data_IF_915468318139
#
_entry.id   IF_915468318139
#
_cell.length_a   1.000
_cell.length_b   1.000
_cell.length_c   1.000
_cell.angle_alpha   90.00
_cell.angle_beta   90.00
_cell.angle_gamma   90.00
#
_symmetry.space_group_name_H-M   'P 1'
#
loop_
_entity.id
_entity.type
_entity.pdbx_description
1 polymer ?
#
# COMPACT_ATOMS: atom_id res chain seq x y z
N UNK A 1 12.67 18.42 18.59
CA UNK A 1 10.95 17.87 18.24
C UNK A 1 10.03 19.21 18.74
N UNK A 2 9.50 19.49 17.94
CA UNK A 2 7.64 20.35 18.62
C UNK A 2 7.09 19.60 19.56
N UNK A 3 7.09 19.99 20.54
CA UNK A 3 6.31 19.16 21.65
C UNK A 3 4.85 18.60 21.36
N UNK A 4 4.15 19.70 20.03
CA UNK A 4 2.99 19.27 19.46
C UNK A 4 3.11 17.96 18.85
N UNK A 5 4.37 17.77 18.26
CA UNK A 5 4.30 16.76 17.13
C UNK A 5 4.78 15.73 17.73
N UNK A 6 5.33 15.05 19.07
CA UNK A 6 5.48 14.29 19.73
C UNK A 6 3.87 13.82 20.58
N UNK A 7 3.18 14.83 20.80
CA UNK A 7 1.82 14.38 20.72
C UNK A 7 0.73 14.10 20.35
N UNK A 8 0.33 14.68 19.07
CA UNK A 8 0.39 14.20 17.73
C UNK A 8 0.39 12.40 17.84
N UNK A 9 1.81 12.31 17.66
CA UNK A 9 2.02 10.38 17.64
C UNK A 9 1.73 9.81 18.84
N UNK A 10 2.13 10.51 19.77
CA UNK A 10 1.74 9.73 20.98
C UNK A 10 -0.45 9.50 21.23
N UNK A 11 -0.69 10.33 20.55
CA UNK A 11 -2.01 10.43 20.39
C UNK A 11 -2.65 8.84 19.48
N UNK A 12 -1.69 9.17 18.54
CA UNK A 12 -2.64 8.24 17.88
C UNK A 12 -2.07 6.78 18.16
N UNK A 13 -0.70 6.54 18.78
CA UNK A 13 -0.71 5.23 19.40
C UNK A 13 -1.56 4.90 20.64
N UNK A 14 -1.77 5.95 21.51
CA UNK A 14 -2.76 5.81 22.48
C UNK A 14 -4.22 5.32 21.83
N UNK A 15 -4.42 5.56 20.89
CA UNK A 15 -5.71 5.45 20.10
C UNK A 15 -5.71 4.19 19.62
N UNK A 16 -4.87 3.72 19.27
CA UNK A 16 -4.44 2.59 18.45
C UNK A 16 -4.43 1.23 19.93
N UNK A 17 -3.78 2.10 20.68
CA UNK A 17 -3.41 0.80 21.79
C UNK A 17 -5.18 0.59 21.91
N UNK A 18 -6.15 1.41 22.58
CA UNK A 18 -7.12 1.53 23.09
C UNK A 18 -8.03 0.64 21.80
N UNK A 19 -7.87 0.65 21.00
CA UNK A 19 -8.51 -0.23 19.41
C UNK A 19 -8.09 -1.39 19.95
N UNK A 20 -6.62 -2.13 19.91
CA UNK A 20 -6.47 -3.31 20.32
C UNK A 20 -6.89 -3.95 22.01
N UNK A 21 -6.68 -3.23 22.91
CA UNK A 21 -7.52 -3.90 23.99
C UNK A 21 -8.51 -3.58 23.91
N UNK A 22 -10.03 -2.92 23.06
CA UNK A 22 -10.90 -3.25 22.74
C UNK A 22 -11.07 -4.79 22.27
N UNK A 23 -10.08 -4.75 20.81
CA UNK A 23 -10.48 -6.02 20.36
C UNK A 23 -10.19 -7.73 21.01
N UNK A 24 -8.72 -7.23 21.95
CA UNK A 24 -8.21 -8.46 22.86
C UNK A 24 -9.16 -9.04 23.98
N UNK A 25 -10.30 -7.27 24.83
CA UNK A 25 -11.29 -7.93 25.32
C UNK A 25 -12.36 -8.33 24.69
N UNK A 26 -12.63 -8.40 23.43
CA UNK A 26 -13.83 -8.78 22.66
C UNK A 26 -13.43 -10.48 22.01
N UNK A 27 -12.26 -11.16 22.65
CA UNK A 27 -12.17 -12.37 22.18
C UNK A 27 -12.45 -13.05 22.89
N UNK A 28 -13.23 -14.24 22.64
CA UNK A 28 -13.83 -15.15 24.10
C UNK A 28 -12.53 -16.33 24.39
N UNK A 29 -11.19 -16.34 23.23
CA UNK A 29 -10.28 -17.27 23.62
C UNK A 29 -9.04 -15.99 24.57
N UNK A 30 -9.45 -14.84 24.49
CA UNK A 30 -8.73 -14.16 25.85
C UNK A 30 -8.74 -14.76 26.91
N UNK A 31 -10.02 -15.13 27.42
CA UNK A 31 -9.36 -16.25 28.77
C UNK A 31 -8.21 -17.14 28.65
N UNK A 32 -8.12 -17.72 27.42
CA UNK A 32 -7.12 -18.67 27.58
C UNK A 32 -5.87 -18.09 27.05
N UNK A 33 -5.38 -16.77 26.86
CA UNK A 33 -4.45 -16.11 26.99
C UNK A 33 -4.24 -14.89 27.86
N UNK A 34 -4.09 -14.77 28.97
CA UNK A 34 -3.89 -14.03 30.40
C UNK A 34 -2.55 -13.14 30.37
N UNK A 35 -1.99 -13.73 29.38
CA UNK A 35 -0.69 -12.98 28.86
C UNK A 35 -0.78 -11.81 28.00
N UNK A 36 -1.44 -12.15 26.88
CA UNK A 36 -1.47 -11.18 26.06
C UNK A 36 -2.51 -10.01 26.53
N UNK A 37 -3.85 -10.37 27.53
CA UNK A 37 -4.65 -8.98 28.27
C UNK A 37 -3.50 -8.29 29.00
N UNK A 38 -2.56 -8.79 29.60
CA UNK A 38 -1.89 -8.21 30.64
C UNK A 38 -0.83 -7.57 29.53
N UNK A 39 -0.22 -8.04 28.54
CA UNK A 39 0.60 -7.44 27.86
C UNK A 39 0.19 -5.90 27.36
N UNK A 40 -1.13 -6.09 26.89
CA UNK A 40 -1.75 -5.14 26.14
C UNK A 40 -1.94 -3.81 27.41
N UNK A 41 -2.97 -4.21 28.24
CA UNK A 41 -2.59 -3.27 29.34
C UNK A 41 -1.08 -2.78 29.77
N UNK A 42 -0.16 -3.29 29.89
CA UNK A 42 0.74 -2.53 29.91
C UNK A 42 1.53 -1.87 29.14
N UNK A 43 1.28 -1.82 27.89
CA UNK A 43 1.48 -1.19 26.85
C UNK A 43 0.99 0.19 26.63
N UNK A 44 -0.15 -0.13 26.97
CA UNK A 44 -1.59 1.46 27.05
C UNK A 44 -1.44 1.93 28.00
N UNK A 45 -0.85 1.10 29.45
CA UNK A 45 -0.60 2.55 30.37
C UNK A 45 1.66 2.92 30.33
N UNK A 46 2.04 2.38 29.49
CA UNK A 46 3.45 2.82 29.09
C UNK A 46 3.35 4.46 28.24
N UNK A 47 2.51 3.55 26.72
CA UNK A 47 2.00 4.54 26.40
C UNK A 47 1.14 6.16 26.93
N UNK A 48 0.02 5.79 27.79
CA UNK A 48 -0.56 6.82 28.40
C UNK A 48 0.39 7.64 29.36
N UNK A 49 1.02 7.31 29.69
CA UNK A 49 2.12 7.90 30.75
C UNK A 49 3.28 8.49 29.88
N UNK A 50 3.45 8.19 28.93
CA UNK A 50 4.65 8.83 27.95
C UNK A 50 3.60 9.85 27.38
N UNK A 51 2.70 10.09 27.13
CA UNK A 51 1.28 10.84 26.53
C UNK A 51 1.48 11.94 28.01
N UNK A 52 1.36 11.34 29.01
CA UNK A 52 1.16 12.99 30.17
C UNK A 52 2.35 13.49 30.52
N UNK A 53 3.49 12.97 29.63
CA UNK A 53 5.19 13.09 29.67
C UNK A 53 5.78 13.47 28.36
N UNK A 54 5.29 14.03 27.47
CA UNK A 54 5.30 13.88 25.79
C UNK A 54 7.42 14.81 26.01
N UNK A 55 7.83 15.68 26.72
CA UNK A 55 9.00 16.15 26.11
C UNK A 55 9.97 15.07 26.80
N UNK A 56 9.56 14.49 27.97
CA UNK A 56 10.20 13.32 28.41
C UNK A 56 10.64 12.17 27.72
N UNK A 57 9.69 12.45 26.31
CA UNK A 57 10.35 11.21 25.21
C UNK A 57 11.49 11.40 25.02
N UNK A 58 12.12 9.53 25.20
CA UNK A 58 13.84 9.49 24.57
C UNK A 58 13.44 8.02 23.91
N UNK A 59 14.79 7.77 23.70
CA UNK A 59 14.85 6.46 22.75
C UNK A 59 14.73 5.14 23.35
N UNK A 60 15.11 5.26 24.73
CA UNK A 60 15.04 3.93 25.27
C UNK A 60 13.78 3.70 25.86
N UNK A 61 12.76 4.82 26.04
CA UNK A 61 11.17 4.88 26.28
C UNK A 61 10.34 4.33 24.77
N UNK A 62 10.86 4.62 23.77
CA UNK A 62 10.88 4.17 21.64
C UNK A 62 11.06 3.01 21.99
N UNK A 63 12.13 2.59 22.44
CA UNK A 63 12.66 0.62 22.39
C UNK A 63 11.63 0.40 23.37
N UNK A 64 11.82 0.83 24.57
CA UNK A 64 10.82 -0.06 25.30
C UNK A 64 9.41 -0.35 25.12
N UNK A 65 8.90 0.66 24.47
CA UNK A 65 7.22 0.46 23.63
C UNK A 65 7.58 -0.55 22.44
N UNK A 66 8.62 -0.71 21.79
CA UNK A 66 8.96 -1.71 20.84
C UNK A 66 8.64 -2.84 21.31
N UNK A 67 9.72 -3.27 22.35
CA UNK A 67 9.39 -4.56 23.15
C UNK A 67 8.47 -4.71 23.50
N UNK A 68 7.71 -4.36 23.89
CA UNK A 68 6.37 -3.97 24.63
C UNK A 68 5.02 -5.03 22.75
N UNK A 69 5.42 -4.01 22.48
CA UNK A 69 4.54 -4.08 20.70
C UNK A 69 4.83 -5.67 20.19
N UNK A 70 6.11 -6.24 20.33
CA UNK A 70 7.15 -7.46 20.13
C UNK A 70 6.39 -8.15 21.13
N UNK A 71 6.50 -8.28 21.71
CA UNK A 71 5.73 -9.55 23.07
C UNK A 71 4.26 -9.30 22.99
N UNK A 72 3.34 -8.57 22.17
CA UNK A 72 2.20 -8.77 22.09
C UNK A 72 2.21 -9.44 20.73
N UNK A 73 3.23 -9.08 19.53
CA UNK A 73 2.71 -9.59 18.47
C UNK A 73 2.95 -11.20 18.04
N UNK A 74 4.34 -11.84 19.05
CA UNK A 74 4.19 -12.69 19.36
C UNK A 74 3.36 -13.94 19.73
N UNK A 75 2.01 -13.58 19.94
CA UNK A 75 0.95 -14.24 20.87
C UNK A 75 0.58 -14.66 19.35
N UNK A 76 0.37 -13.75 18.40
CA UNK A 76 -0.15 -14.49 16.92
C UNK A 76 0.04 -15.98 16.44
N UNK A 77 1.02 -16.23 17.02
CA UNK A 77 1.70 -17.70 16.72
C UNK A 77 0.65 -18.44 17.51
N UNK A 78 0.09 -18.20 18.58
CA UNK A 78 -0.98 -18.85 19.40
C UNK A 78 -1.94 -19.84 18.67
N UNK A 79 -2.42 -21.27 18.59
CA UNK A 79 -3.42 -22.04 17.41
C UNK A 79 -4.75 -21.18 17.71
N UNK A 80 -4.68 -20.67 19.31
CA UNK A 80 -6.04 -20.16 19.64
C UNK A 80 -6.30 -18.79 18.69
N UNK A 81 -5.54 -17.98 18.66
CA UNK A 81 -5.80 -16.89 18.09
C UNK A 81 -5.80 -17.59 16.16
N UNK A 82 -5.24 -18.54 15.80
CA UNK A 82 -5.14 -18.62 14.35
C UNK A 82 -6.83 -19.48 14.29
N UNK A 83 -7.25 -19.86 14.75
CA UNK A 83 -8.64 -20.67 14.87
C UNK A 83 -9.84 -19.60 15.13
N UNK A 84 -9.57 -18.87 15.45
CA UNK A 84 -10.80 -17.47 16.08
C UNK A 84 -11.16 -17.05 14.43
N UNK A 85 -11.70 -17.43 13.97
CA UNK A 85 -12.03 -17.06 12.35
C UNK A 85 -13.06 -15.91 12.60
N UNK A 86 -12.74 -14.73 12.52
CA UNK A 86 -14.11 -13.50 12.49
C UNK A 86 -14.02 -12.41 11.28
N UNK A 87 -15.50 -11.98 11.01
CA UNK A 87 -15.97 -11.39 10.24
C UNK A 87 -15.17 -9.95 10.81
N UNK A 88 -13.82 -9.37 9.53
CA UNK A 88 -13.79 -8.06 9.72
C UNK A 88 -14.43 -7.18 9.09
N UNK A 89 -14.62 -6.52 9.92
CA UNK A 89 -15.28 -4.84 9.29
C UNK A 89 -14.87 -4.47 7.68
N UNK A 90 -16.02 -4.73 6.94
CA UNK A 90 -15.65 -3.97 5.81
C UNK A 90 -15.22 -5.41 4.70
N UNK A 91 -14.65 -6.58 5.32
CA UNK A 91 -13.92 -7.65 4.86
C UNK A 91 -15.05 -8.33 4.07
N UNK A 92 -15.24 -8.96 2.57
CA UNK A 92 -15.72 -10.29 1.84
C UNK A 92 -15.42 -11.44 2.49
N UNK A 93 -14.11 -11.63 3.35
CA UNK A 93 -13.08 -12.87 3.55
C UNK A 93 -13.15 -12.24 5.04
N UNK A 94 -13.53 -13.70 6.08
CA UNK A 94 -13.23 -13.42 7.29
C UNK A 94 -11.56 -13.46 7.28
N UNK A 95 -11.06 -13.11 8.60
CA UNK A 95 -9.77 -13.16 9.27
C UNK A 95 -9.85 -14.00 10.48
N UNK A 96 -8.50 -14.54 11.17
CA UNK A 96 -7.92 -15.15 12.14
C UNK A 96 -8.09 -13.61 13.20
N UNK A 97 -7.98 -13.86 14.08
CA UNK A 97 -7.54 -13.20 15.33
C UNK A 97 -6.42 -12.71 15.20
N UNK A 98 -5.11 -14.05 14.97
CA UNK A 98 -4.06 -13.55 14.83
C UNK A 98 -3.73 -12.71 13.56
N UNK A 99 -4.69 -12.56 13.18
CA UNK A 99 -3.89 -11.97 11.54
C UNK A 99 -4.18 -10.53 11.76
N UNK A 100 -5.53 -10.32 12.47
CA UNK A 100 -5.92 -9.04 13.07
C UNK A 100 -5.17 -8.74 14.02
N UNK A 101 -4.25 -9.19 15.22
CA UNK A 101 -3.42 -8.60 16.12
C UNK A 101 -2.08 -8.50 15.19
N UNK A 102 -1.22 -9.13 14.07
CA UNK A 102 -0.20 -9.17 13.87
C UNK A 102 -0.47 -7.64 12.72
N UNK A 103 -1.60 -6.92 12.46
CA UNK A 103 -1.77 -6.00 11.85
C UNK A 103 -2.03 -4.90 12.73
N UNK A 104 -2.67 -5.15 13.42
CA UNK A 104 -2.12 -4.21 14.75
C UNK A 104 -1.33 -3.77 15.29
N UNK A 105 -0.20 -4.56 15.65
CA UNK A 105 1.02 -4.82 16.37
C UNK A 105 2.03 -3.71 15.28
N UNK A 106 1.78 -4.79 13.89
CA UNK A 106 2.46 -3.17 12.52
C UNK A 106 2.39 -2.30 13.09
N UNK A 107 1.05 -2.09 12.17
CA UNK A 107 0.19 -0.54 12.63
C UNK A 107 1.19 0.58 14.20
N UNK A 108 1.06 -0.20 15.33
CA UNK A 108 1.65 0.59 16.47
C UNK A 108 3.28 0.61 16.25
N UNK A 109 3.77 -0.35 15.63
CA UNK A 109 5.53 -0.18 15.07
C UNK A 109 5.76 1.01 14.35
N UNK A 110 5.14 1.11 13.61
CA UNK A 110 4.88 2.56 12.31
C UNK A 110 5.09 3.77 12.93
N UNK A 111 3.81 3.37 14.07
CA UNK A 111 3.86 5.38 14.59
C UNK A 111 5.30 4.87 15.88
N UNK A 112 5.62 3.91 16.74
CA UNK A 112 7.09 4.02 17.18
C UNK A 112 8.17 4.38 16.24
N UNK A 113 8.34 4.15 15.59
CA UNK A 113 9.37 4.32 14.13
C UNK A 113 8.99 5.95 13.70
N UNK A 114 7.81 6.71 13.94
CA UNK A 114 7.79 7.92 13.74
C UNK A 114 7.96 8.65 14.82
N UNK A 115 7.81 7.96 16.05
CA UNK A 115 8.92 9.02 17.31
C UNK A 115 10.00 8.87 17.02
N UNK A 116 10.64 7.78 16.70
CA UNK A 116 12.36 7.74 16.88
C UNK A 116 12.85 8.86 15.60
N UNK A 117 11.97 8.82 14.38
CA UNK A 117 12.57 9.72 13.66
C UNK A 117 12.08 11.04 14.12
N UNK A 118 11.07 11.39 14.58
CA UNK A 118 10.63 12.67 14.82
C UNK A 118 11.61 12.95 16.17
N UNK A 119 12.36 12.20 16.83
CA UNK A 119 13.13 12.69 18.09
C UNK A 119 14.50 13.01 17.68
N UNK A 120 15.02 12.92 16.26
CA UNK A 120 15.86 13.57 15.27
C UNK A 120 17.31 13.24 16.14
N UNK A 121 17.21 11.96 16.86
CA UNK A 121 17.88 11.32 17.13
C UNK A 121 18.75 9.60 16.95
N UNK A 122 18.25 9.31 15.72
CA UNK A 122 18.78 8.29 14.81
C UNK A 122 19.66 9.23 13.31
N UNK A 123 20.89 8.39 13.60
CA UNK A 123 22.15 9.15 12.51
C UNK A 123 20.93 8.60 11.05
N UNK A 124 21.35 9.38 10.14
CA UNK A 124 20.76 9.52 8.73
C UNK A 124 21.04 8.06 8.46
N UNK A 125 21.96 7.10 8.40
CA UNK A 125 22.33 5.94 8.42
C UNK A 125 21.47 4.75 8.54
N UNK A 126 20.90 5.06 10.08
CA UNK A 126 19.91 4.46 10.64
C UNK A 126 18.44 4.66 9.86
N UNK A 127 18.21 6.16 9.88
CA UNK A 127 17.13 6.02 8.93
C UNK A 127 16.77 5.53 8.02
N UNK A 128 17.59 5.31 6.80
CA UNK A 128 17.54 4.13 5.71
C UNK A 128 17.37 3.02 6.06
N UNK A 129 17.46 2.20 7.24
CA UNK A 129 17.80 0.78 7.85
C UNK A 129 16.28 0.92 8.66
N UNK A 130 15.71 2.18 8.53
CA UNK A 130 14.16 2.15 9.75
C UNK A 130 13.05 2.08 8.52
N UNK A 131 13.35 2.80 7.78
CA UNK A 131 12.05 2.99 6.91
C UNK A 131 12.13 1.77 6.18
N UNK A 132 10.65 1.23 5.70
CA UNK A 132 9.59 -0.07 5.22
C UNK A 132 10.37 -0.05 3.70
N UNK A 133 10.49 -0.93 2.77
CA UNK A 133 10.80 -1.57 1.66
C UNK A 133 9.60 -0.63 0.61
N UNK A 134 9.45 -0.86 -0.37
CA UNK A 134 8.15 -0.62 -1.43
C UNK A 134 7.59 -2.04 -0.94
N UNK A 135 6.45 -2.01 -0.90
CA UNK A 135 5.15 -2.53 -0.71
C UNK A 135 4.50 -3.14 -1.72
N UNK A 136 3.78 -4.59 -1.52
CA UNK A 136 3.03 -4.98 -3.04
C UNK A 136 1.95 -3.27 -2.96
N UNK A 137 1.56 -3.13 -4.44
CA UNK A 137 1.25 -1.92 -4.87
C UNK A 137 1.47 -2.46 -6.35
N UNK A 138 0.25 -1.39 -7.08
CA UNK A 138 0.03 -1.66 -8.43
C UNK A 138 1.83 -1.18 -9.30
N UNK A 139 2.24 -0.08 -8.82
CA UNK A 139 3.50 0.17 -9.35
C UNK A 139 4.77 0.49 -7.91
N UNK A 140 5.84 0.14 -8.22
CA UNK A 140 7.25 -0.04 -7.69
C UNK A 140 7.97 0.73 -8.55
N UNK A 141 8.80 1.47 -7.90
CA UNK A 141 9.88 2.20 -7.83
C UNK A 141 11.18 1.97 -8.46
N UNK A 142 12.16 2.34 -9.08
CA UNK A 142 13.57 2.43 -9.01
C UNK A 142 14.39 3.70 -9.23
N UNK A 143 15.41 3.95 -9.30
CA UNK A 143 16.17 4.46 -9.53
C UNK A 143 17.53 3.98 -10.49
N UNK A 144 17.11 4.05 -11.98
CA UNK A 144 17.97 3.71 -12.94
C UNK A 144 18.80 4.70 -13.89
N UNK A 145 20.06 4.48 -14.03
CA UNK A 145 20.85 5.72 -15.20
C UNK A 145 20.45 7.11 -14.56
N UNK A 146 20.20 7.35 -13.07
CA UNK A 146 20.24 8.24 -12.80
C UNK A 146 19.04 9.06 -12.54
N UNK A 147 17.67 8.27 -12.97
CA UNK A 147 16.28 8.53 -13.63
C UNK A 147 15.25 7.91 -12.48
N UNK A 148 14.09 8.09 -12.09
CA UNK A 148 13.27 7.89 -11.49
C UNK A 148 12.45 6.06 -12.83
N UNK A 149 12.91 5.14 -12.56
CA UNK A 149 12.30 4.04 -13.72
C UNK A 149 11.60 3.33 -13.03
N UNK A 150 9.93 2.92 -13.41
CA UNK A 150 9.20 1.39 -13.00
C UNK A 150 10.00 0.52 -12.35
N UNK A 151 9.49 0.06 -11.43
CA UNK A 151 10.79 -1.69 -10.75
C UNK A 151 9.69 -2.47 -11.56
N UNK A 152 10.09 -3.85 -12.61
CA UNK A 152 9.58 -4.61 -12.27
C UNK A 152 8.94 -5.78 -11.20
N UNK A 153 7.97 -5.97 -11.46
CA UNK A 153 6.98 -6.41 -10.42
C UNK A 153 7.28 -8.15 -10.98
N UNK A 154 7.69 -8.88 -9.94
CA UNK A 154 7.43 -10.61 -11.10
C UNK A 154 7.05 -11.31 -9.37
N UNK A 155 5.85 -11.38 -9.65
CA UNK A 155 5.13 -12.04 -8.32
C UNK A 155 5.08 -13.73 -8.59
N UNK A 156 5.29 -14.24 -7.68
CA UNK A 156 5.72 -15.60 -7.51
C UNK A 156 4.24 -16.72 -7.20
N UNK A 157 4.09 -17.75 -7.88
CA UNK A 157 2.98 -18.09 -6.92
C UNK A 157 3.31 -19.25 -5.80
N UNK A 158 2.39 -19.95 -4.97
CA UNK A 158 2.38 -21.13 -3.99
C UNK A 158 3.20 -21.87 -4.70
N UNK A 159 4.45 -21.99 -3.99
CA UNK A 159 5.38 -23.67 -4.31
C UNK A 159 4.76 -24.82 -4.57
N UNK A 160 4.99 -25.17 -5.70
CA UNK A 160 4.60 -26.38 -6.52
C UNK A 160 3.20 -25.85 -7.45
N UNK A 161 2.48 -24.92 -7.48
CA UNK A 161 1.29 -24.40 -8.59
C UNK A 161 2.04 -23.51 -9.32
N UNK A 162 3.76 -23.62 -9.80
CA UNK A 162 3.45 -22.86 -11.21
C UNK A 162 3.32 -23.18 -12.20
N UNK A 163 3.17 -24.94 -12.82
CA UNK A 163 2.90 -25.13 -14.10
C UNK A 163 1.41 -24.72 -14.05
N UNK A 164 0.38 -25.08 -12.83
CA UNK A 164 -0.95 -24.91 -12.75
C UNK A 164 -1.21 -23.46 -13.32
N UNK A 165 -0.40 -22.54 -12.71
CA UNK A 165 -0.71 -20.84 -12.61
C UNK A 165 -0.51 -20.76 -14.49
N UNK A 166 0.71 -21.33 -14.61
CA UNK A 166 1.12 -20.73 -16.28
C UNK A 166 0.27 -21.51 -17.15
N UNK A 167 -0.16 -23.05 -17.67
CA UNK A 167 -1.32 -23.52 -18.00
C UNK A 167 -2.30 -22.28 -17.68
N UNK A 168 -2.93 -21.65 -16.76
CA UNK A 168 -4.57 -21.38 -16.24
C UNK A 168 -3.89 -20.01 -17.28
N UNK A 169 -2.64 -19.40 -17.40
CA UNK A 169 -2.20 -17.91 -17.90
C UNK A 169 -2.36 -18.60 -19.29
N UNK A 170 -2.05 -19.47 -20.18
CA UNK A 170 -1.87 -19.79 -21.61
C UNK A 170 -3.52 -19.61 -22.02
N UNK A 171 -4.45 -20.36 -21.45
CA UNK A 171 -6.02 -20.74 -21.84
C UNK A 171 -6.27 -18.79 -21.33
N UNK A 172 -5.99 -18.71 -20.61
CA UNK A 172 -6.60 -17.11 -20.48
C UNK A 172 -5.92 -16.39 -21.48
N UNK A 173 -5.11 -16.31 -21.83
CA UNK A 173 -4.50 -15.26 -23.15
C UNK A 173 -5.11 -15.23 -24.19
N UNK A 174 -5.79 -17.06 -24.46
CA UNK A 174 -6.09 -17.87 -26.25
C UNK A 174 -7.40 -17.38 -25.77
N UNK A 175 -8.32 -17.13 -24.95
CA UNK A 175 -9.18 -17.02 -24.84
C UNK A 175 -9.33 -15.50 -24.53
N UNK A 176 -8.73 -14.38 -24.05
CA UNK A 176 -8.58 -13.22 -23.92
C UNK A 176 -8.92 -12.48 -25.69
N UNK A 177 -7.50 -13.43 -26.49
CA UNK A 177 -7.55 -12.43 -27.69
C UNK A 177 -9.03 -12.99 -28.58
N UNK A 178 -9.27 -14.00 -27.94
CA UNK A 178 -10.97 -14.50 -29.05
C UNK A 178 -11.68 -13.59 -28.60
N UNK A 179 -12.12 -13.57 -27.68
CA UNK A 179 -13.11 -12.61 -26.81
C UNK A 179 -13.06 -11.19 -27.22
N UNK A 180 -11.49 -10.59 -27.11
CA UNK A 180 -11.04 -8.90 -27.94
C UNK A 180 -11.35 -8.93 -29.16
N UNK A 181 -11.21 -10.04 -30.20
CA UNK A 181 -11.43 -9.97 -31.33
C UNK A 181 -12.96 -9.58 -32.43
N UNK A 182 -13.81 -10.49 -31.31
CA UNK A 182 -15.26 -10.17 -31.23
C UNK A 182 -15.96 -9.06 -30.89
N UNK A 183 -15.13 -8.57 -29.99
CA UNK A 183 -15.28 -7.18 -29.51
C UNK A 183 -15.11 -5.64 -30.21
N UNK A 184 -13.75 -5.95 -30.96
CA UNK A 184 -13.55 -5.53 -31.80
C UNK A 184 -14.29 -5.30 -33.06
N UNK A 185 -14.92 -6.67 -33.73
CA UNK A 185 -15.81 -6.62 -34.96
C UNK A 185 -17.08 -6.35 -34.11
N UNK A 186 -17.36 -6.23 -33.31
CA UNK A 186 -18.90 -5.54 -33.14
C UNK A 186 -18.85 -4.62 -32.83
N UNK A 187 -20.36 -3.68 -32.38
CA UNK A 187 -20.48 -2.71 -32.41
C UNK A 187 -20.77 -2.21 -30.50
N UNK A 188 -19.76 -2.50 -30.24
CA UNK A 188 -19.30 -2.59 -28.70
C UNK A 188 -18.63 -0.81 -28.66
N UNK A 189 -19.13 -0.03 -27.33
CA UNK A 189 -18.98 0.86 -26.91
C UNK A 189 -17.03 0.89 -26.94
N UNK A 190 -16.05 1.74 -27.48
CA UNK A 190 -14.67 1.86 -27.35
C UNK A 190 -13.93 1.68 -26.45
N UNK A 191 -14.75 2.25 -25.30
CA UNK A 191 -14.50 2.18 -23.70
C UNK A 191 -13.91 1.02 -23.34
N UNK A 192 -15.18 -0.15 -23.66
CA UNK A 192 -14.95 -1.58 -23.38
C UNK A 192 -14.11 -2.43 -24.23
N UNK A 193 -13.94 -2.02 -25.15
CA UNK A 193 -12.47 -2.43 -26.04
C UNK A 193 -11.40 -2.23 -25.62
N UNK A 194 -11.01 -1.14 -25.53
CA UNK A 194 -10.07 -0.66 -24.64
C UNK A 194 -9.39 -0.88 -23.44
N UNK A 195 -10.54 -1.50 -22.17
CA UNK A 195 -10.78 -1.99 -21.18
C UNK A 195 -9.83 -3.63 -21.29
N UNK A 196 -10.93 -4.53 -21.93
CA UNK A 196 -10.72 -5.57 -22.32
C UNK A 196 -9.07 -5.84 -22.98
N UNK A 197 -8.50 -4.42 -24.07
CA UNK A 197 -7.25 -4.64 -24.72
C UNK A 197 -6.27 -4.33 -23.65
N UNK A 198 -6.48 -3.98 -22.51
CA UNK A 198 -5.64 -2.91 -21.50
C UNK A 198 -5.10 -4.21 -20.52
N UNK A 199 -6.48 -4.94 -20.19
CA UNK A 199 -6.56 -6.17 -19.63
C UNK A 199 -5.42 -7.33 -20.70
N UNK A 200 -6.10 -7.68 -21.20
CA UNK A 200 -5.13 -8.99 -22.31
C UNK A 200 -3.75 -8.41 -22.35
N UNK A 201 -2.92 -7.26 -22.89
CA UNK A 201 -2.16 -7.04 -22.83
C UNK A 201 -0.86 -7.40 -21.65
N UNK A 202 -1.99 -6.96 -19.99
CA UNK A 202 -1.00 -7.31 -18.98
C UNK A 202 -1.02 -8.64 -18.60
N UNK A 203 -2.44 -9.35 -18.95
CA UNK A 203 -2.53 -11.26 -18.57
C UNK A 203 -1.18 -11.86 -19.43
N UNK A 204 -0.78 -11.06 -20.60
CA UNK A 204 0.49 -11.51 -21.65
C UNK A 204 1.83 -11.05 -21.04
N UNK A 205 1.79 -9.58 -20.42
CA UNK A 205 2.82 -9.39 -20.06
C UNK A 205 3.34 -10.45 -18.89
N UNK A 206 2.17 -10.66 -18.48
CA UNK A 206 2.65 -11.90 -17.45
C UNK A 206 3.48 -11.76 -15.69
N UNK A 207 3.60 -10.07 -15.42
CA UNK A 207 3.79 -9.60 -14.59
C UNK A 207 2.99 -8.60 -13.74
N UNK A 208 3.21 -8.60 -12.64
CA UNK A 208 2.12 -7.61 -11.79
C UNK A 208 0.64 -7.79 -11.74
N UNK A 209 0.73 -8.80 -10.79
CA UNK A 209 -0.53 -9.38 -10.27
C UNK A 209 -1.79 -7.90 -10.10
N UNK A 210 -1.38 -7.61 -9.06
CA UNK A 210 -1.61 -6.13 -8.75
C UNK A 210 -2.32 -5.30 -9.96
N UNK A 211 -1.78 -5.30 -10.59
CA UNK A 211 -1.91 -4.66 -12.01
C UNK A 211 -3.10 -4.75 -12.90
N UNK A 212 -3.02 -6.43 -12.92
CA UNK A 212 -3.85 -7.12 -13.45
C UNK A 212 -5.18 -7.15 -12.96
N UNK A 213 -4.95 -7.61 -11.94
CA UNK A 213 -6.49 -7.49 -10.65
C UNK A 213 -7.25 -5.71 -10.75
N UNK A 214 -6.20 -4.87 -11.32
CA UNK A 214 -6.81 -3.39 -10.88
C UNK A 214 -7.36 -3.62 -12.53
N UNK A 215 -7.04 -3.80 -13.77
CA UNK A 215 -7.61 -3.93 -15.09
C UNK A 215 -8.65 -4.68 -14.86
N UNK A 216 -8.90 -6.32 -14.11
CA UNK A 216 -10.30 -6.88 -14.50
C UNK A 216 -11.60 -6.00 -14.29
N UNK A 217 -11.38 -5.78 -12.67
CA UNK A 217 -11.83 -4.69 -11.79
C UNK A 217 -12.68 -3.12 -13.41
N UNK A 218 -11.76 -2.96 -13.68
CA UNK A 218 -11.91 -1.35 -14.99
C UNK A 218 -12.81 -2.43 -16.12
N UNK A 219 -12.65 -3.38 -16.72
CA UNK A 219 -12.98 -4.23 -17.50
C UNK A 219 -14.60 -5.16 -16.85
N UNK A 220 -14.27 -4.88 -15.78
CA UNK A 220 -15.76 -5.89 -15.39
C UNK A 220 -16.86 -4.08 -15.25
N UNK A 221 -16.47 -3.24 -14.64
CA UNK A 221 -16.97 -2.24 -15.03
C UNK A 221 -17.69 -1.65 -16.17
N UNK A 222 -16.85 -1.38 -17.02
CA UNK A 222 -17.51 -1.15 -18.08
C UNK A 222 -18.31 -2.35 -18.91
N UNK A 223 -17.88 -3.66 -18.87
CA UNK A 223 -18.75 -4.49 -19.25
C UNK A 223 -20.42 -4.20 -18.59
N UNK A 224 -20.28 -4.22 -17.37
CA UNK A 224 -21.43 -4.06 -17.04
C UNK A 224 -22.22 -2.55 -17.74
N UNK A 225 -21.73 -1.36 -17.52
CA UNK A 225 -21.57 -0.54 -18.24
C UNK A 225 -22.61 -0.43 -19.53
N UNK A 226 -21.70 -1.11 -20.22
CA UNK A 226 -22.77 -1.86 -21.38
C UNK A 226 -23.74 -2.75 -21.53
N UNK A 227 -24.15 -3.49 -20.29
CA UNK A 227 -25.03 -4.36 -19.97
C UNK A 227 -26.06 -4.64 -21.36
N UNK A 228 -26.43 -3.65 -21.61
CA UNK A 228 -27.85 -3.67 -22.86
C UNK A 228 -27.25 -3.70 -24.14
N UNK A 229 -26.55 -3.22 -24.28
CA UNK A 229 -25.62 -3.76 -25.72
C UNK A 229 -25.23 -5.11 -26.02
N UNK A 230 -25.12 -6.20 -25.26
CA UNK A 230 -25.34 -7.74 -25.30
C UNK A 230 -26.75 -8.53 -25.24
N UNK A 231 -26.22 -9.68 -26.37
CA UNK A 231 -27.01 -10.68 -26.03
C UNK A 231 -26.72 -11.30 -24.61
N UNK A 232 -27.65 -11.83 -23.72
CA UNK A 232 -27.22 -12.46 -22.30
C UNK A 232 -26.28 -13.57 -22.23
N UNK A 233 -25.96 -14.33 -22.95
CA UNK A 233 -24.92 -15.56 -23.50
C UNK A 233 -23.53 -14.67 -23.33
N UNK A 234 -23.37 -13.54 -24.47
CA UNK A 234 -22.30 -12.90 -25.17
C UNK A 234 -22.19 -11.86 -23.59
N UNK A 235 -23.08 -11.40 -22.73
CA UNK A 235 -22.59 -11.08 -21.59
C UNK A 235 -21.73 -12.12 -20.39
N UNK A 236 -22.69 -13.33 -20.45
CA UNK A 236 -22.18 -13.95 -19.95
C UNK A 236 -21.00 -15.01 -19.77
N UNK A 237 -20.48 -14.98 -21.21
CA UNK A 237 -19.14 -15.01 -21.66
C UNK A 237 -18.15 -14.50 -21.23
N UNK A 238 -18.47 -12.99 -21.46
CA UNK A 238 -17.39 -11.99 -20.80
C UNK A 238 -17.08 -12.10 -19.66
N UNK A 239 -18.38 -12.01 -19.03
CA UNK A 239 -18.18 -11.91 -17.28
C UNK A 239 -17.77 -13.65 -16.74
N UNK A 240 -17.71 -14.07 -17.52
CA UNK A 240 -17.07 -15.67 -17.10
C UNK A 240 -15.41 -15.45 -17.21
N UNK A 241 -15.14 -15.00 -18.13
CA UNK A 241 -13.46 -14.76 -18.58
C UNK A 241 -13.17 -13.71 -17.66
N UNK A 242 -13.69 -12.76 -17.22
CA UNK A 242 -13.20 -11.97 -16.15
C UNK A 242 -13.31 -12.58 -14.28
N UNK A 243 -14.25 -13.41 -14.86
CA UNK A 243 -14.23 -14.44 -12.99
C UNK A 243 -12.83 -15.54 -13.59
N UNK A 244 -12.69 -16.03 -14.43
CA UNK A 244 -11.58 -16.91 -14.82
C UNK A 244 -10.49 -16.18 -14.38
N UNK A 245 -9.90 -15.07 -14.47
CA UNK A 245 -9.06 -13.96 -14.37
C UNK A 245 -8.79 -13.73 -12.98
N UNK A 246 -9.72 -13.69 -12.34
CA UNK A 246 -9.57 -13.47 -10.91
C UNK A 246 -9.58 -14.90 -10.13
N UNK A 247 -9.92 -16.09 -10.84
CA UNK A 247 -9.47 -17.17 -10.11
C UNK A 247 -8.19 -17.65 -10.75
N UNK A 248 -7.63 -16.93 -11.68
CA UNK A 248 -5.99 -16.77 -11.65
C UNK A 248 -5.01 -16.24 -10.60
N UNK A 249 -5.73 -14.98 -10.53
CA UNK A 249 -5.06 -13.96 -9.48
C UNK A 249 -5.21 -14.47 -8.15
N UNK A 250 -6.25 -15.25 -7.98
CA UNK A 250 -6.50 -15.98 -6.42
C UNK A 250 -4.84 -17.11 -6.37
N UNK A 251 -4.16 -17.48 -7.23
CA UNK A 251 -3.54 -18.25 -7.18
C UNK A 251 -1.70 -17.72 -6.36
N UNK A 252 -1.92 -16.44 -6.29
CA UNK A 252 -0.93 -15.50 -5.64
C UNK A 252 -0.87 -15.07 -4.84
N UNK A 253 -0.02 -15.01 -4.02
CA UNK A 253 -0.29 -14.57 -2.35
C UNK A 253 -0.08 -13.12 -2.31
N UNK A 254 0.87 -12.60 -3.32
CA UNK A 254 1.08 -11.01 -3.38
C UNK A 254 -0.27 -10.47 -3.93
N UNK A 255 -1.37 -10.92 -4.81
CA UNK A 255 -2.60 -10.51 -4.65
C UNK A 255 -3.75 -10.70 -3.85
N UNK A 256 -3.43 -11.84 -2.61
CA UNK A 256 -4.14 -12.24 -1.51
C UNK A 256 -3.81 -10.91 -0.72
N UNK A 257 -2.72 -11.05 -0.52
CA UNK A 257 -1.90 -9.88 0.88
C UNK A 257 -2.38 -8.34 0.13
N UNK A 258 -2.44 -7.82 -0.62
CA UNK A 258 -3.14 -6.61 -1.46
C UNK A 258 -4.38 -6.90 -1.28
N UNK A 259 -5.44 -7.53 -1.51
CA UNK A 259 -6.49 -7.93 -0.93
C UNK A 259 -7.15 -7.87 -0.11
N UNK A 260 -6.51 -8.20 0.98
CA UNK A 260 -6.65 -8.68 2.66
C UNK A 260 -6.65 -6.62 3.40
N UNK A 261 -5.44 -6.41 2.62
CA UNK A 261 -4.82 -4.84 3.29
C UNK A 261 -5.78 -4.06 2.66
N UNK A 262 -6.33 -3.83 1.34
CA UNK A 262 -6.85 -3.38 1.02
C UNK A 262 -8.42 -2.91 1.35
N UNK A 263 -8.90 -3.73 2.32
CA UNK A 263 -10.25 -4.01 3.15
C UNK A 263 -10.03 -3.28 4.41
N UNK A 264 -8.65 -3.16 5.04
CA UNK A 264 -8.71 -1.98 6.21
C UNK A 264 -8.20 -0.54 5.76
N UNK A 265 -8.83 -0.48 4.80
CA UNK A 265 -8.44 1.00 3.96
C UNK A 265 -9.68 1.81 4.76
N UNK A 266 -9.32 2.57 5.53
CA UNK A 266 -10.59 3.67 5.52
C UNK A 266 -9.93 5.39 5.31
N UNK A 267 -10.43 5.76 4.16
CA UNK A 267 -10.11 7.14 3.64
C UNK A 267 -11.33 8.17 3.67
N UNK A 268 -11.35 9.10 4.00
CA UNK A 268 -12.48 10.58 3.38
C UNK A 268 -12.04 10.54 2.12
N UNK A 269 -13.52 10.76 1.41
CA UNK A 269 -13.46 11.69 0.03
C UNK A 269 -12.40 12.83 -0.13
N UNK A 270 -12.52 13.29 0.52
CA UNK A 270 -11.12 14.63 0.94
C UNK A 270 -9.59 13.82 0.89
N UNK A 271 -9.63 12.67 1.44
CA UNK A 271 -8.06 12.47 1.60
C UNK A 271 -7.87 11.68 0.38
N UNK A 272 -9.00 11.45 -0.36
CA UNK A 272 -8.81 10.38 -1.48
C UNK A 272 -8.69 11.08 -3.09
N UNK A 273 -9.66 12.54 -2.61
CA UNK A 273 -8.97 13.78 -3.62
C UNK A 273 -8.10 14.68 -3.45
N UNK A 274 -7.73 14.39 -2.28
CA UNK A 274 -5.86 15.09 -1.78
C UNK A 274 -4.87 13.96 -2.68
N UNK A 275 -4.53 12.50 -2.42
CA UNK A 275 -4.04 11.62 -3.20
C UNK A 275 -4.14 11.40 -4.48
N UNK A 276 -5.59 12.01 -5.13
CA UNK A 276 -5.53 12.10 -6.55
C UNK A 276 -4.60 12.93 -7.04
N UNK A 277 -5.26 14.14 -6.67
CA UNK A 277 -4.52 15.41 -6.66
C UNK A 277 -2.84 15.78 -7.01
N UNK A 278 -2.72 14.63 -6.10
CA UNK A 278 -0.67 14.70 -5.62
C UNK A 278 -0.18 13.74 -6.79
N UNK A 279 -1.07 12.95 -6.84
CA UNK A 279 -0.43 11.54 -8.08
C UNK A 279 -0.51 12.29 -9.37
N UNK A 280 -1.69 13.45 -9.68
CA UNK A 280 -1.55 13.87 -11.10
C UNK A 280 -0.59 15.06 -10.82
N UNK A 281 -0.45 15.67 -10.10
CA UNK A 281 0.62 16.95 -10.34
C UNK A 281 1.73 16.33 -9.87
N UNK A 282 2.26 15.24 -9.18
CA UNK A 282 3.69 14.71 -9.74
C UNK A 282 3.73 14.53 -11.05
N UNK A 283 2.87 13.32 -11.66
CA UNK A 283 2.56 13.10 -13.21
C UNK A 283 3.20 14.04 -14.08
N UNK A 284 2.29 15.04 -14.03
CA UNK A 284 2.88 16.61 -14.44
C UNK A 284 3.62 17.27 -14.48
N UNK A 285 4.18 17.04 -13.62
CA UNK A 285 5.56 18.13 -13.00
C UNK A 285 6.69 17.03 -13.33
N UNK A 286 6.47 15.31 -13.30
CA UNK A 286 7.56 14.66 -13.88
C UNK A 286 8.02 14.58 -15.72
N UNK A 287 6.87 14.87 -15.70
CA UNK A 287 6.16 14.96 -17.65
C UNK A 287 7.07 16.15 -18.39
N UNK A 288 6.95 17.30 -17.22
CA UNK A 288 7.88 18.39 -17.87
C UNK A 288 9.16 18.18 -18.00
N UNK A 289 9.56 17.23 -16.51
CA UNK A 289 11.16 17.25 -16.97
C UNK A 289 12.06 15.18 -16.92
N UNK A 290 12.11 15.02 -18.16
CA UNK A 290 12.38 14.01 -18.54
C UNK A 290 13.37 13.56 -18.17
N UNK A 291 14.48 14.48 -17.69
CA UNK A 291 15.94 14.23 -17.41
C UNK A 291 15.50 13.37 -15.82
N UNK A 292 14.46 13.42 -15.20
CA UNK A 292 14.37 13.22 -13.95
C UNK A 292 13.84 11.63 -14.32
N UNK A 293 12.78 11.43 -14.57
CA UNK A 293 11.89 10.18 -14.61
C UNK A 293 11.53 9.70 -16.56
N UNK A 294 11.78 7.89 -16.20
CA UNK A 294 11.28 7.72 -17.67
C UNK A 294 9.50 7.88 -17.84
N UNK A 295 9.12 7.56 -19.13
CA UNK A 295 8.00 8.32 -19.36
C UNK A 295 6.60 7.20 -18.75
N UNK A 296 7.47 5.91 -18.69
CA UNK A 296 6.30 5.01 -17.75
C UNK A 296 5.75 5.06 -16.53
N UNK A 297 6.98 6.13 -15.59
CA UNK A 297 6.93 6.83 -14.33
C UNK A 297 5.32 7.62 -13.81
N UNK A 298 5.22 8.69 -15.14
CA UNK A 298 4.00 9.44 -14.49
C UNK A 298 2.69 8.53 -15.48
N UNK A 299 3.19 8.74 -16.47
CA UNK A 299 1.90 7.37 -16.69
C UNK A 299 1.25 6.52 -16.14
N UNK A 300 1.97 5.58 -15.21
CA UNK A 300 1.83 4.66 -13.96
C UNK A 300 0.77 5.62 -13.18
N UNK A 301 1.42 6.66 -12.30
CA UNK A 301 1.08 7.60 -11.36
C UNK A 301 -0.28 8.50 -11.89
N UNK A 302 -0.88 8.46 -12.80
CA UNK A 302 -1.78 9.05 -13.90
C UNK A 302 -2.93 7.91 -14.00
N UNK A 303 -2.55 6.36 -14.42
CA UNK A 303 -3.17 5.21 -14.10
C UNK A 303 -3.72 5.08 -13.21
N UNK A 304 -2.87 5.24 -11.98
CA UNK A 304 -3.59 5.08 -10.58
C UNK A 304 -4.42 6.18 -10.12
N UNK A 305 -3.96 7.41 -10.41
CA UNK A 305 -4.77 8.36 -10.04
C UNK A 305 -6.73 8.15 -10.75
N UNK A 306 -6.71 7.95 -12.22
CA UNK A 306 -7.93 7.09 -12.54
C UNK A 306 -8.43 6.23 -11.86
N UNK A 307 -7.63 4.89 -11.66
CA UNK A 307 -8.50 3.87 -11.05
C UNK A 307 -9.71 4.68 -10.26
N UNK A 308 -8.85 5.80 -9.34
CA UNK A 308 -9.17 6.44 -8.43
C UNK A 308 -10.65 7.45 -8.45
N UNK A 309 -11.13 7.58 -9.76
CA UNK A 309 -11.84 8.80 -10.02
C UNK A 309 -13.35 7.82 -10.91
N UNK A 310 -13.08 6.90 -11.04
CA UNK A 310 -14.32 6.22 -11.78
C UNK A 310 -14.67 5.14 -11.27
N UNK A 311 -14.53 4.76 -9.44
CA UNK A 311 -15.45 4.45 -9.11
C UNK A 311 -16.61 5.09 -8.26
N UNK A 312 -18.42 4.84 -8.49
CA UNK A 312 -18.94 5.41 -8.03
C UNK A 312 -18.88 4.76 -6.35
N UNK A 313 -18.63 3.66 -6.16
CA UNK A 313 -18.47 2.98 -4.40
C UNK A 313 -17.07 3.48 -4.13
N UNK A 314 -16.30 3.77 -3.30
CA UNK A 314 -14.83 4.00 -2.52
C UNK A 314 -14.76 2.41 -2.02
N UNK A 315 -13.91 1.64 -2.91
CA UNK A 315 -13.29 0.33 -3.16
C UNK A 315 -12.19 0.87 -2.64
N UNK A 316 -11.81 0.03 -1.51
CA UNK A 316 -10.48 -0.12 -0.58
C UNK A 316 -9.30 -0.74 -1.22
N UNK A 317 -9.34 -1.54 -2.24
CA UNK A 317 -8.41 -1.95 -3.28
C UNK A 317 -7.73 -0.79 -4.59
N UNK A 318 -9.13 -0.09 -4.82
CA UNK A 318 -8.44 1.27 -5.64
C UNK A 318 -7.60 2.09 -5.10
N UNK A 319 -8.06 2.25 -3.78
CA UNK A 319 -7.78 3.11 -2.27
C UNK A 319 -6.57 3.33 -2.61
N UNK A 320 -5.79 1.86 -2.26
CA UNK A 320 -4.80 0.97 -1.60
C UNK A 320 -3.88 1.04 -2.64
N UNK A 321 -4.02 0.94 -4.17
CA UNK A 321 -3.32 0.68 -5.10
C UNK A 321 -2.78 2.33 -5.19
N UNK A 322 -3.43 3.09 -5.43
CA UNK A 322 -2.97 5.01 -5.36
C UNK A 322 -2.32 5.00 -4.12
N UNK A 323 -2.58 4.56 -2.67
CA UNK A 323 -2.28 5.16 -2.01
C UNK A 323 -0.71 4.47 -1.63
N UNK A 324 -0.68 3.19 -1.76
CA UNK A 324 0.32 2.20 -2.20
C UNK A 324 1.67 2.70 -2.90
N UNK A 325 1.19 2.80 -4.22
CA UNK A 325 1.79 3.20 -5.47
C UNK A 325 2.84 4.69 -4.95
N UNK A 326 2.05 5.79 -4.09
CA UNK A 326 2.66 6.91 -3.65
C UNK A 326 3.84 6.84 -2.27
N UNK A 327 2.89 5.89 -1.30
CA UNK A 327 4.66 5.25 -0.46
C UNK A 327 5.40 4.85 -0.96
N UNK A 328 5.09 3.75 -1.75
CA UNK A 328 5.97 3.13 -2.32
C UNK A 328 7.33 4.21 -3.01
N UNK A 329 6.94 5.22 -3.99
CA UNK A 329 7.73 6.19 -4.46
C UNK A 329 8.55 7.46 -2.89
N UNK A 330 7.34 7.62 -2.63
CA UNK A 330 8.47 8.10 -0.69
C UNK A 330 9.24 7.57 -0.03
N UNK A 331 8.99 6.53 -0.18
CA UNK A 331 10.02 5.19 -0.01
C UNK A 331 11.46 5.28 -0.31
N UNK A 332 11.25 5.36 -1.59
CA UNK A 332 12.12 5.15 -2.58
C UNK A 332 12.76 6.86 -2.99
N UNK A 333 12.37 7.61 -2.49
CA UNK A 333 13.19 9.02 -2.16
C UNK A 333 13.69 9.53 -0.75
N UNK A 334 12.81 8.66 0.70
CA UNK A 334 13.59 8.87 1.36
C UNK A 334 14.69 7.64 1.60
N UNK A 335 15.35 6.95 1.15
CA UNK A 335 16.05 5.87 0.87
C UNK A 335 17.30 6.83 0.42
N UNK A 336 16.70 7.40 -1.19
CA UNK A 336 17.39 8.29 -2.02
C UNK A 336 18.14 9.37 -1.31
N UNK A 337 17.38 10.14 -0.35
CA UNK A 337 17.82 11.50 0.42
C UNK A 337 19.27 10.93 1.17
N UNK A 338 18.91 9.69 2.10
CA UNK A 338 20.08 8.89 2.73
C UNK A 338 21.63 8.78 1.87
N UNK A 339 20.98 7.98 1.10
CA UNK A 339 22.13 7.74 0.23
C UNK A 339 22.70 8.49 -0.75
N UNK A 340 22.20 9.94 -0.97
CA UNK A 340 23.05 10.51 -1.64
C UNK A 340 23.61 11.89 -0.36
N UNK A 341 23.09 11.59 0.64
CA UNK A 341 23.94 12.03 2.09
C UNK A 341 25.32 11.64 2.30
N UNK A 342 25.40 10.10 2.55
CA UNK A 342 26.67 8.76 2.59
C UNK A 342 27.92 9.10 1.46
N UNK A 343 28.07 10.59 0.36
CA UNK A 343 29.02 10.39 -0.32
C UNK A 343 29.59 8.94 -1.35
N UNK A 344 28.50 8.28 -1.26
CA UNK A 344 28.78 6.95 -2.26
C UNK A 344 28.27 6.72 -3.42
N UNK A 345 27.62 8.42 -3.85
CA UNK A 345 27.01 8.64 -4.97
C UNK A 345 28.04 9.49 -6.11
N UNK A 346 27.92 8.98 -7.58
CA UNK A 346 29.10 9.97 -8.19
C UNK A 346 27.96 11.30 -8.21
N UNK A 347 28.73 12.70 -8.41
CA UNK A 347 28.18 13.87 -8.06
C UNK A 347 27.10 14.01 -9.40
N UNK A 348 27.77 13.61 -11.15
CA UNK A 348 26.01 13.61 -11.47
C UNK A 348 24.99 12.70 -11.12
N UNK A 349 25.04 11.79 -10.55
CA UNK A 349 23.70 11.38 -10.07
C UNK A 349 23.04 11.91 -8.90
N UNK A 350 23.90 12.39 -8.17
CA UNK A 350 23.87 13.35 -7.06
C UNK A 350 22.80 14.28 -7.04
N UNK A 351 22.98 15.03 -8.12
CA UNK A 351 22.33 16.35 -8.56
C UNK A 351 20.67 15.62 -9.53
N UNK A 352 20.78 14.51 -10.08
CA UNK A 352 19.20 14.14 -10.32
C UNK A 352 18.85 13.46 -9.36
N UNK A 353 19.49 12.82 -8.27
CA UNK A 353 18.73 12.35 -7.15
C UNK A 353 18.32 13.39 -6.19
N UNK A 354 18.85 14.55 -6.08
CA UNK A 354 18.39 15.61 -5.35
C UNK A 354 17.17 16.83 -6.08
N UNK A 355 17.45 16.93 -7.61
CA UNK A 355 16.23 17.54 -8.07
C UNK A 355 14.96 16.42 -7.67
N UNK A 356 14.82 15.06 -8.34
CA UNK A 356 14.02 14.19 -7.65
C UNK A 356 13.32 14.52 -6.62
N UNK A 357 14.07 14.10 -5.48
CA UNK A 357 14.04 14.28 -3.93
C UNK A 357 13.16 15.57 -3.37
N UNK A 358 14.01 16.71 -4.55
CA UNK A 358 13.26 18.08 -3.92
C UNK A 358 11.84 18.35 -4.98
N UNK A 359 11.57 17.67 -5.80
CA UNK A 359 10.58 17.71 -6.27
C UNK A 359 9.34 17.00 -5.09
N UNK A 360 9.96 15.53 -5.03
CA UNK A 360 8.60 14.60 -4.70
C UNK A 360 7.76 15.12 -3.10
N UNK A 361 9.05 15.78 -2.15
CA UNK A 361 9.04 16.09 -1.28
C UNK A 361 7.95 17.81 -1.18
N UNK A 362 8.58 18.88 -2.45
CA UNK A 362 7.54 19.52 -2.49
C UNK A 362 6.36 19.47 -2.47
N UNK A 363 5.93 18.89 -3.70
CA UNK A 363 4.32 17.71 -4.00
C UNK A 363 4.03 16.60 -2.91
N UNK A 364 4.77 16.75 -1.93
CA UNK A 364 3.98 15.58 -0.97
C UNK A 364 3.84 16.57 0.28
N UNK A 365 4.29 17.69 0.53
CA UNK A 365 3.52 18.45 1.66
C UNK A 365 2.02 18.51 2.15
N UNK A 366 1.19 18.23 1.03
CA UNK A 366 -0.19 18.17 0.99
C UNK A 366 -0.75 16.13 1.10
N UNK A 367 -0.20 16.08 1.01
CA UNK A 367 -0.80 14.10 0.85
C UNK A 367 0.12 13.41 2.72
N UNK A 368 0.75 13.83 3.04
CA UNK A 368 1.45 12.99 4.29
C UNK A 368 0.20 12.92 5.01
N UNK A 369 -0.43 14.11 5.91
CA UNK A 369 -1.57 13.78 6.83
C UNK A 369 -2.61 12.37 6.12
N UNK A 370 -3.07 12.46 5.18
CA UNK A 370 -4.03 11.56 4.73
C UNK A 370 -3.04 10.39 4.16
N UNK A 371 -1.92 10.35 3.56
CA UNK A 371 -1.03 9.21 3.81
C UNK A 371 -0.99 8.51 5.39
N UNK A 372 -0.69 8.94 6.82
CA UNK A 372 -0.63 8.48 7.89
C UNK A 372 -1.81 7.57 8.14
N UNK A 373 -3.36 7.80 7.37
CA UNK A 373 -4.75 6.66 8.09
C UNK A 373 -4.47 5.73 7.20
N UNK A 374 -3.49 5.28 5.90
CA UNK A 374 -3.07 3.87 5.37
C UNK A 374 -2.39 3.27 6.58
N UNK A 375 -3.07 2.25 7.23
CA UNK A 375 -2.25 1.27 7.38
C UNK A 375 -1.41 0.51 7.08
N UNK A 376 0.02 1.14 7.88
CA UNK A 376 1.41 0.98 7.21
C UNK A 376 2.15 1.89 7.22
N UNK A 377 1.73 3.22 6.78
CA UNK A 377 2.24 4.52 6.28
C UNK A 377 2.10 5.28 6.92
N UNK A 378 1.97 5.32 8.11
CA UNK A 378 2.04 6.39 9.38
C UNK A 378 3.62 6.70 9.59
N UNK A 379 4.57 6.90 9.20
CA UNK A 379 6.37 7.02 9.42
C UNK A 379 6.08 8.07 8.18
N UNK A 380 5.08 8.23 7.45
CA UNK A 380 5.36 9.20 6.16
C UNK A 380 5.44 10.47 7.04
N UNK A 381 4.56 11.12 7.66
CA UNK A 381 4.62 12.14 8.34
C UNK A 381 5.66 12.38 9.30
N UNK A 382 6.37 11.36 9.91
CA UNK A 382 7.65 11.65 10.26
C UNK A 382 8.79 11.67 10.03
N UNK A 383 8.75 11.39 8.55
CA UNK A 383 9.63 10.85 7.62
C UNK A 383 10.02 12.11 6.54
N UNK A 384 8.61 12.77 6.25
CA UNK A 384 8.15 14.40 5.56
C UNK A 384 9.50 15.44 6.01
N UNK A 385 8.65 15.87 7.45
CA UNK A 385 9.47 17.02 7.93
C UNK A 385 11.25 16.82 7.83
N UNK A 386 11.85 15.45 8.34
CA UNK A 386 12.96 15.24 8.29
C UNK A 386 13.52 15.46 6.75
N UNK A 387 12.77 15.13 5.80
CA UNK A 387 13.43 14.93 4.65
C UNK A 387 13.65 16.95 4.22
N UNK A 388 12.13 17.41 4.79
CA UNK A 388 12.38 18.94 4.11
C UNK A 388 13.14 19.26 4.95
N UNK A 389 13.60 19.03 6.58
CA UNK A 389 15.00 19.45 6.79
C UNK A 389 16.07 19.30 6.55
N UNK A 390 16.14 18.50 5.60
CA UNK A 390 17.49 17.89 5.03
C UNK A 390 17.59 18.72 3.25
N UNK A 391 16.85 19.24 3.34
CA UNK A 391 16.67 20.25 1.67
C UNK A 391 17.20 21.62 2.01
N UNK A 392 18.43 21.89 1.04
CA UNK A 392 18.78 23.24 1.37
C UNK A 392 17.56 24.62 0.87
#
# INVERSE_FOLDING_TARGET
>A
MDSQRTIKLLSSLNRKAIELDRFVDALPVAQDLPGLKRAVYVLRTEISDNLRTPDSMAMDRVERLRIMIGEISAFSTSMALRNDVRPAEGMATPLSAAQILESRCVSLNNNTLGLEIGLNRVAPEDIAKHIPGQKIAAFQFAFGDGRLVLQPQTDATLPGDEAVAASARELLIEEGFRLLGELQTSNCGPRLISAFSLLQGKIEAGNDVVQIGMRVRTADAALRASSDEFAASQFAILAAHLLNISHYLAQFPAWQRFAENAAGVALSDEDLTSLRSTSRALASYLRERPNLADAAVPEALETVSVWAADSAELDGKVILALARTLENLWSLVVRGVVAVRDELVKEGRKRVAAGIIALVVSACATFAPSMAQIPGAEWINATFDYVQALLP
#
